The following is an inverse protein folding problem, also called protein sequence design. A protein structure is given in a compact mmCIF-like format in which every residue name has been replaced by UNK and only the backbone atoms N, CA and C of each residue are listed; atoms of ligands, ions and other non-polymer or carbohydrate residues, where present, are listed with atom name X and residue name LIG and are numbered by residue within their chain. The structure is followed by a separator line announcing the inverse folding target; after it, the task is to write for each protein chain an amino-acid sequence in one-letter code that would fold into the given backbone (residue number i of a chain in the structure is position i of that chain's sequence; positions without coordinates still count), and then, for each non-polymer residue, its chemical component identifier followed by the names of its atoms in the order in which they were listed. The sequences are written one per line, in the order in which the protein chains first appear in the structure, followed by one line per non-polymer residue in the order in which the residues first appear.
data_IF_768051694779
#
_entry.id   IF_768051694779
#
_cell.length_a   1.000
_cell.length_b   1.000
_cell.length_c   1.000
_cell.angle_alpha   90.00
_cell.angle_beta   90.00
_cell.angle_gamma   90.00
#
_symmetry.space_group_name_H-M   'P 1'
#
loop_
_entity.id
_entity.type
_entity.pdbx_description
1 polymer ?
#
# COMPACT_ATOMS: atom_id res chain seq x y z
N UNK A 1 29.77 22.12 0.61
CA UNK A 1 28.77 20.85 -0.18
C UNK A 1 30.12 20.15 -1.15
N UNK A 2 30.55 18.96 -0.98
CA UNK A 2 31.52 18.06 -2.14
C UNK A 2 30.89 17.65 -3.22
N UNK A 3 31.27 18.18 -4.34
CA UNK A 3 30.31 17.68 -5.61
C UNK A 3 31.53 16.92 -6.73
N UNK A 4 30.99 15.69 -6.91
CA UNK A 4 31.38 14.72 -7.94
C UNK A 4 31.05 15.84 -9.77
N UNK A 5 31.87 15.82 -9.95
CA UNK A 5 31.85 15.83 -12.01
C UNK A 5 31.79 14.44 -12.39
N UNK A 6 30.69 14.43 -13.33
CA UNK A 6 30.30 13.17 -14.24
C UNK A 6 29.71 13.97 -15.28
N UNK A 7 30.15 14.02 -16.53
CA UNK A 7 29.55 14.30 -18.30
C UNK A 7 29.12 15.30 -17.64
N UNK A 8 29.43 16.38 -17.50
CA UNK A 8 28.60 17.59 -17.32
C UNK A 8 27.97 18.01 -15.99
N UNK A 9 27.41 17.30 -15.35
CA UNK A 9 26.93 17.39 -13.92
C UNK A 9 27.84 17.46 -12.83
N UNK A 10 27.15 18.22 -11.59
CA UNK A 10 28.10 18.43 -10.61
C UNK A 10 26.81 17.71 -9.72
N UNK A 11 26.92 16.67 -9.43
CA UNK A 11 26.42 15.68 -8.26
C UNK A 11 26.70 15.54 -7.05
N UNK A 12 25.99 16.17 -5.91
CA UNK A 12 26.30 16.26 -4.47
C UNK A 12 27.48 14.42 -3.82
N UNK A 13 28.21 14.45 -3.51
CA UNK A 13 28.98 14.01 -3.15
C UNK A 13 28.23 12.85 -2.06
N UNK A 14 27.33 13.10 -1.34
CA UNK A 14 26.63 11.94 -0.86
C UNK A 14 25.56 10.79 -1.54
N UNK A 15 24.71 11.42 -2.80
CA UNK A 15 24.21 11.13 -3.51
C UNK A 15 24.77 10.34 -4.70
N UNK A 16 25.80 11.07 -4.48
CA UNK A 16 26.73 9.72 -5.72
C UNK A 16 27.24 8.85 -5.06
N UNK A 17 27.77 8.77 -3.93
CA UNK A 17 28.50 7.26 -2.91
C UNK A 17 27.35 6.97 -3.05
N UNK A 18 26.36 7.17 -2.42
CA UNK A 18 25.04 6.02 -2.69
C UNK A 18 24.68 5.25 -3.77
N UNK A 19 24.81 6.23 -4.95
CA UNK A 19 24.35 5.59 -6.16
C UNK A 19 25.27 4.47 -6.70
N UNK A 20 26.41 4.87 -6.43
CA UNK A 20 27.98 4.04 -7.19
C UNK A 20 27.69 2.76 -6.17
N UNK A 21 27.53 3.05 -4.45
CA UNK A 21 27.78 1.52 -3.71
C UNK A 21 26.67 1.64 -3.22
N UNK A 22 25.57 1.61 -2.95
CA UNK A 22 24.44 1.09 -2.68
C UNK A 22 23.31 0.84 -4.10
N UNK A 23 23.32 1.62 -4.53
CA UNK A 23 21.89 1.53 -5.60
C UNK A 23 22.21 0.66 -7.03
N UNK A 24 23.36 0.99 -7.88
CA UNK A 24 23.65 0.85 -8.90
C UNK A 24 24.30 -0.77 -8.78
N UNK A 25 24.92 -1.33 -7.55
CA UNK A 25 25.28 -2.77 -7.73
C UNK A 25 23.88 -3.62 -7.66
N UNK A 26 24.39 -4.67 -8.44
CA UNK A 26 23.52 -6.12 -8.78
C UNK A 26 22.50 -5.67 -9.27
N UNK A 27 22.15 -4.40 -10.37
CA UNK A 27 21.37 -3.70 -10.86
C UNK A 27 21.71 -4.63 -12.85
N UNK A 28 22.71 -4.67 -13.09
CA UNK A 28 23.71 -4.95 -13.88
C UNK A 28 23.64 -3.53 -15.18
N UNK A 29 23.74 -2.35 -14.50
CA UNK A 29 24.23 -1.32 -15.31
C UNK A 29 25.49 -0.58 -14.46
N UNK A 30 26.64 -0.58 -15.33
CA UNK A 30 27.41 0.50 -15.35
C UNK A 30 27.52 1.77 -15.37
N UNK A 31 28.05 2.11 -13.56
CA UNK A 31 27.87 3.49 -13.17
C UNK A 31 28.40 5.01 -14.68
N UNK A 32 29.43 4.54 -15.01
CA UNK A 32 29.58 5.29 -16.24
C UNK A 32 28.62 5.88 -17.34
N UNK A 33 28.17 4.64 -17.38
CA UNK A 33 26.89 4.25 -18.67
C UNK A 33 25.96 5.45 -17.72
N UNK A 34 25.23 4.66 -16.73
CA UNK A 34 24.28 5.24 -15.88
C UNK A 34 24.52 6.96 -15.98
N UNK A 35 25.90 7.51 -15.29
CA UNK A 35 25.95 8.86 -15.73
C UNK A 35 25.88 9.93 -16.91
N UNK A 36 26.28 8.75 -17.97
CA UNK A 36 26.40 9.67 -19.23
C UNK A 36 25.02 9.87 -19.96
N UNK A 37 24.05 8.44 -19.89
CA UNK A 37 22.76 8.27 -20.18
C UNK A 37 21.94 9.66 -19.07
N UNK A 38 22.34 9.84 -17.87
CA UNK A 38 21.01 10.59 -17.11
C UNK A 38 21.75 12.04 -17.24
N UNK A 39 23.42 12.14 -18.00
CA UNK A 39 23.30 13.63 -18.11
C UNK A 39 22.64 13.89 -19.72
N UNK A 40 22.84 13.04 -20.78
CA UNK A 40 22.29 12.96 -21.61
C UNK A 40 20.42 13.49 -21.54
N UNK A 41 19.63 12.77 -20.71
CA UNK A 41 18.47 12.98 -20.83
C UNK A 41 17.84 14.33 -19.79
N UNK A 42 18.77 14.74 -18.67
CA UNK A 42 19.32 15.53 -18.23
C UNK A 42 18.77 17.24 -19.20
N UNK A 43 19.78 17.09 -20.40
CA UNK A 43 19.95 18.40 -20.92
C UNK A 43 19.18 18.26 -22.22
N UNK A 44 17.94 17.18 -22.88
CA UNK A 44 17.28 17.19 -23.63
C UNK A 44 15.79 17.36 -23.16
N UNK A 45 15.76 17.13 -21.63
CA UNK A 45 14.05 17.30 -21.39
C UNK A 45 14.08 18.59 -20.62
N UNK A 46 15.16 18.74 -19.11
CA UNK A 46 15.50 20.02 -18.50
C UNK A 46 14.93 21.76 -19.23
N UNK A 47 15.00 21.59 -20.55
CA UNK A 47 14.76 23.17 -21.12
C UNK A 47 13.37 22.61 -21.59
N UNK A 48 12.51 21.74 -21.75
CA UNK A 48 10.66 20.93 -22.08
C UNK A 48 10.34 21.19 -20.52
N UNK A 49 10.99 20.72 -19.30
CA UNK A 49 9.68 21.04 -18.21
C UNK A 49 9.96 22.33 -18.15
N UNK A 50 11.24 23.61 -18.05
CA UNK A 50 11.24 24.57 -17.86
C UNK A 50 9.96 25.80 -18.52
N UNK A 51 10.12 24.94 -20.35
CA UNK A 51 8.93 25.60 -21.24
C UNK A 51 7.54 25.12 -20.86
N UNK A 52 7.11 24.07 -20.27
CA UNK A 52 5.67 23.49 -19.70
C UNK A 52 5.76 24.54 -18.59
N UNK A 53 6.57 24.73 -17.32
CA UNK A 53 6.55 25.78 -16.41
C UNK A 53 5.80 26.62 -16.72
N UNK A 54 6.27 27.69 -18.04
CA UNK A 54 6.47 28.55 -18.17
C UNK A 54 4.95 29.09 -18.70
N UNK A 55 4.26 28.02 -19.35
CA UNK A 55 3.19 27.65 -20.15
C UNK A 55 2.02 27.94 -19.34
N UNK A 56 2.32 27.35 -18.08
CA UNK A 56 1.64 27.02 -16.75
C UNK A 56 1.24 29.35 -16.00
N UNK A 57 2.27 29.50 -16.11
CA UNK A 57 2.38 31.07 -15.78
C UNK A 57 1.82 31.74 -16.73
N UNK A 58 2.18 31.81 -17.81
CA UNK A 58 0.83 32.54 -19.00
C UNK A 58 -0.26 32.18 -18.89
N UNK A 59 -0.92 31.18 -18.67
CA UNK A 59 -2.30 30.78 -18.81
C UNK A 59 -2.84 31.71 -17.57
N UNK A 60 -2.10 31.48 -16.19
CA UNK A 60 -2.38 31.82 -15.38
C UNK A 60 -2.74 32.72 -14.90
N UNK A 61 -1.60 34.27 -15.84
CA UNK A 61 -1.73 35.52 -15.96
C UNK A 61 -3.02 35.76 -17.12
N UNK A 62 -3.19 35.38 -17.85
CA UNK A 62 -4.37 35.27 -19.07
C UNK A 62 -5.89 35.19 -18.22
N UNK A 63 -5.63 34.28 -17.27
CA UNK A 63 -6.77 33.72 -16.41
C UNK A 63 -7.14 35.16 -15.65
N UNK A 64 -5.85 35.80 -14.70
CA UNK A 64 -6.02 36.59 -13.95
C UNK A 64 -6.06 37.76 -14.34
N UNK A 65 -5.85 37.98 -16.00
CA UNK A 65 -6.09 39.56 -16.52
C UNK A 65 -7.67 39.32 -16.69
N UNK A 66 -8.03 38.17 -17.12
CA UNK A 66 -9.79 37.92 -17.57
C UNK A 66 -10.53 38.23 -16.32
N UNK A 67 -10.23 37.93 -14.96
CA UNK A 67 -11.15 38.13 -14.42
C UNK A 67 -10.83 39.60 -13.71
N UNK A 68 -10.11 39.85 -13.49
CA UNK A 68 -9.40 42.09 -13.45
C UNK A 68 -10.27 42.83 -14.12
N UNK A 69 -10.63 42.57 -15.74
CA UNK A 69 -11.26 43.08 -16.67
C UNK A 69 -13.01 42.57 -16.33
N UNK A 70 -13.10 41.48 -16.08
CA UNK A 70 -14.82 41.54 -16.31
C UNK A 70 -15.25 40.84 -14.89
N UNK A 71 -14.16 40.89 -13.58
CA UNK A 71 -14.60 40.23 -12.23
C UNK A 71 -15.25 38.99 -12.33
N UNK A 72 -16.14 38.27 -11.68
CA UNK A 72 -16.66 37.09 -11.53
C UNK A 72 -17.57 36.84 -12.55
N UNK A 73 -17.09 35.55 -13.17
CA UNK A 73 -17.94 35.07 -14.53
C UNK A 73 -18.79 34.98 -14.30
N UNK A 74 -20.22 36.25 -14.82
CA UNK A 74 -21.93 36.04 -15.11
C UNK A 74 -22.22 35.39 -16.49
N UNK A 75 -21.41 35.24 -17.45
CA UNK A 75 -21.32 34.26 -18.58
C UNK A 75 -20.68 33.04 -18.74
N UNK A 76 -21.13 32.18 -18.45
CA UNK A 76 -20.76 30.78 -18.44
C UNK A 76 -19.50 30.63 -19.34
N UNK A 77 -20.55 31.01 -20.91
CA UNK A 77 -19.86 30.15 -22.43
C UNK A 77 -19.08 31.30 -22.74
N UNK A 78 -19.17 32.53 -22.52
CA UNK A 78 -18.14 33.87 -22.90
C UNK A 78 -16.87 33.16 -22.11
N UNK A 79 -17.03 32.45 -20.75
CA UNK A 79 -16.05 32.18 -20.10
C UNK A 79 -14.94 30.89 -20.92
N UNK A 80 -15.96 29.83 -21.39
CA UNK A 80 -15.27 28.82 -21.58
C UNK A 80 -14.85 29.10 -23.26
N UNK A 81 -15.35 29.89 -23.62
CA UNK A 81 -14.89 30.62 -24.84
C UNK A 81 -13.33 31.32 -24.91
N UNK A 82 -12.99 31.43 -23.51
CA UNK A 82 -11.83 32.19 -23.93
C UNK A 82 -10.86 31.51 -22.97
N UNK A 83 -11.19 30.45 -22.39
CA UNK A 83 -10.12 29.54 -22.12
C UNK A 83 -10.16 28.66 -23.37
N UNK A 84 -11.14 28.23 -24.32
CA UNK A 84 -10.57 27.70 -25.58
C UNK A 84 -9.45 28.30 -26.17
N UNK A 85 -9.89 29.59 -26.40
CA UNK A 85 -9.17 30.63 -27.20
C UNK A 85 -7.78 30.84 -26.58
N UNK A 86 -7.14 30.11 -25.83
CA UNK A 86 -5.76 30.37 -25.15
C UNK A 86 -5.26 29.36 -25.12
N UNK A 87 -5.45 28.20 -25.41
CA UNK A 87 -5.78 26.84 -25.51
C UNK A 87 -5.59 25.93 -24.19
N UNK A 88 -6.54 26.69 -23.11
CA UNK A 88 -6.18 25.93 -21.98
C UNK A 88 -7.14 24.21 -22.08
N UNK A 89 -8.32 24.78 -22.20
CA UNK A 89 -9.55 23.98 -23.12
C UNK A 89 -9.40 23.86 -24.16
N UNK A 90 -8.88 21.72 -24.39
CA UNK A 90 -7.98 21.59 -25.46
C UNK A 90 -9.74 20.60 -26.20
N UNK A 91 -10.14 20.57 -27.50
CA UNK A 91 -11.09 19.39 -27.65
C UNK A 91 -10.92 18.36 -27.89
N UNK A 92 -12.23 17.64 -27.04
CA UNK A 92 -12.17 16.34 -26.96
C UNK A 92 -10.99 15.54 -28.38
N UNK A 93 -10.33 14.34 -27.88
CA UNK A 93 -10.31 13.24 -28.94
C UNK A 93 -11.13 12.64 -29.52
N UNK A 94 -10.68 11.22 -30.06
CA UNK A 94 -11.22 10.77 -30.53
C UNK A 94 -11.67 9.31 -29.11
N UNK A 95 -12.71 8.40 -29.26
CA UNK A 95 -12.56 6.93 -28.30
C UNK A 95 -11.13 6.33 -28.58
N UNK A 96 -10.56 5.86 -27.39
CA UNK A 96 -9.63 5.05 -26.64
C UNK A 96 -9.43 4.03 -26.13
N UNK A 97 -8.89 3.25 -26.42
CA UNK A 97 -8.46 1.90 -25.12
C UNK A 97 -7.03 1.63 -24.85
N UNK A 98 -6.69 1.87 -23.53
CA UNK A 98 -5.46 1.79 -22.62
C UNK A 98 -5.35 0.29 -23.05
N UNK A 99 -3.95 0.00 -23.73
CA UNK A 99 -3.23 -0.74 -24.23
C UNK A 99 -2.21 -1.30 -22.83
N UNK A 100 -2.14 -1.05 -21.88
CA UNK A 100 -1.35 -1.50 -20.67
C UNK A 100 -1.32 -2.93 -20.58
N UNK A 101 0.03 -3.91 -20.99
CA UNK A 101 0.17 -4.98 -20.53
C UNK A 101 1.34 -5.16 -19.39
N UNK A 102 1.23 -6.57 -18.55
CA UNK A 102 1.99 -7.04 -17.65
C UNK A 102 1.92 -5.75 -16.24
N UNK A 103 0.18 -5.72 -16.20
CA UNK A 103 -0.41 -4.97 -14.47
C UNK A 103 -0.28 -6.20 -13.55
N UNK A 104 0.24 -6.20 -12.64
CA UNK A 104 -0.06 -7.09 -11.41
C UNK A 104 -1.40 -7.31 -11.32
N UNK A 105 -2.09 -8.74 -10.53
CA UNK A 105 -3.48 -8.43 -10.23
C UNK A 105 -4.38 -7.36 -9.42
N UNK A 106 -3.25 -6.92 -8.12
CA UNK A 106 -3.27 -5.82 -7.52
C UNK A 106 -3.90 -4.81 -7.74
N UNK A 107 -3.66 -4.56 -8.92
CA UNK A 107 -3.97 -3.11 -9.42
C UNK A 107 -5.07 -3.63 -10.70
N UNK A 108 -5.07 -4.57 -11.30
CA UNK A 108 -5.41 -4.71 -12.47
C UNK A 108 -6.88 -5.45 -12.29
N UNK A 109 -7.46 -6.44 -11.41
CA UNK A 109 -8.08 -7.10 -11.20
C UNK A 109 -8.75 -6.93 -9.73
N UNK A 110 -8.13 -6.25 -8.52
CA UNK A 110 -8.62 -6.49 -7.14
C UNK A 110 -9.03 -4.79 -6.86
N UNK A 111 -10.19 -4.82 -6.35
CA UNK A 111 -10.82 -4.45 -5.90
C UNK A 111 -10.37 -4.05 -4.31
N UNK A 112 -9.76 -3.30 -3.62
CA UNK A 112 -9.25 -2.89 -2.34
C UNK A 112 -8.55 -1.94 -2.10
N UNK A 113 -8.47 -1.63 -0.37
CA UNK A 113 -7.54 -0.50 -0.22
C UNK A 113 -6.22 -0.21 -0.78
N UNK A 114 -6.07 1.49 -1.01
CA UNK A 114 -4.41 1.75 -0.71
C UNK A 114 -4.07 2.48 -0.12
N UNK A 115 -2.71 2.37 0.55
CA UNK A 115 -2.17 3.14 1.50
C UNK A 115 -1.24 4.27 0.97
N UNK A 116 -1.42 5.20 1.82
CA UNK A 116 -0.01 6.01 1.05
C UNK A 116 0.52 6.29 2.33
N UNK A 117 1.70 6.74 2.14
CA UNK A 117 3.29 6.52 3.40
C UNK A 117 4.19 7.02 3.25
N UNK A 118 5.03 8.44 4.16
CA UNK A 118 5.90 8.76 4.07
C UNK A 118 7.26 7.79 3.79
N UNK A 119 7.93 7.62 2.53
CA UNK A 119 8.92 6.67 2.29
C UNK A 119 10.03 7.01 3.39
N UNK A 120 10.42 8.40 3.97
CA UNK A 120 11.38 8.54 4.52
C UNK A 120 11.53 8.06 5.74
N UNK A 121 10.40 7.60 6.04
CA UNK A 121 10.03 7.14 7.30
C UNK A 121 9.91 5.61 7.80
N UNK A 122 11.20 4.82 7.62
CA UNK A 122 11.28 3.41 7.70
C UNK A 122 10.10 3.12 8.26
N UNK A 123 10.12 2.77 9.73
CA UNK A 123 8.77 2.09 10.16
C UNK A 123 7.58 1.75 9.84
N UNK A 124 7.52 3.50 9.09
CA UNK A 124 5.90 3.58 8.38
C UNK A 124 5.65 2.78 6.92
N UNK A 125 7.28 2.83 6.40
CA UNK A 125 6.84 2.34 4.90
C UNK A 125 6.95 0.24 5.77
N UNK A 126 7.58 0.16 6.61
CA UNK A 126 7.69 -1.24 6.88
C UNK A 126 6.57 -1.71 7.79
N UNK A 127 5.20 -1.05 8.03
CA UNK A 127 3.89 -1.37 8.46
C UNK A 127 3.24 -1.07 7.38
N UNK A 128 3.31 -0.40 6.34
CA UNK A 128 2.78 -0.29 5.62
C UNK A 128 2.31 -1.47 4.22
N UNK A 129 4.20 -1.86 3.70
CA UNK A 129 4.15 -2.81 3.25
C UNK A 129 3.33 -4.33 3.84
N UNK A 130 4.06 -4.42 5.02
CA UNK A 130 2.81 -5.74 5.72
C UNK A 130 1.62 -5.61 6.41
N UNK A 131 1.06 -4.57 5.89
CA UNK A 131 -0.26 -3.92 5.91
C UNK A 131 -1.43 -4.81 4.89
N UNK A 132 -0.36 -5.68 4.09
CA UNK A 132 -1.46 -6.42 3.09
C UNK A 132 -2.50 -7.27 4.11
N UNK A 133 -2.28 -7.92 4.81
CA UNK A 133 -2.90 -8.80 6.07
C UNK A 133 -2.79 -8.05 7.77
N UNK A 134 -3.86 -7.78 7.83
CA UNK A 134 -4.34 -7.13 9.44
C UNK A 134 -5.15 -7.67 10.36
N UNK A 135 -5.07 -8.24 11.39
CA UNK A 135 -5.65 -8.75 12.35
C UNK A 135 -6.80 -7.52 12.15
N UNK A 136 -7.97 -8.18 11.94
CA UNK A 136 -9.62 -7.54 12.41
C UNK A 136 -9.73 -7.41 13.88
N UNK A 137 -9.56 -8.46 14.78
CA UNK A 137 -9.64 -8.58 16.18
C UNK A 137 -8.91 -7.14 16.63
N UNK A 138 -7.80 -6.90 16.11
CA UNK A 138 -7.09 -5.88 16.56
C UNK A 138 -7.70 -4.33 16.43
N UNK A 139 -7.83 -4.57 14.96
CA UNK A 139 -8.43 -3.24 14.58
C UNK A 139 -9.61 -2.77 15.45
N UNK A 140 -10.62 -4.10 15.13
CA UNK A 140 -12.30 -3.54 15.96
C UNK A 140 -11.44 -3.10 17.64
N UNK A 141 -10.52 -4.21 18.11
CA UNK A 141 -10.47 -3.64 19.83
C UNK A 141 -9.61 -2.32 19.63
N UNK A 142 -8.83 -2.30 18.98
CA UNK A 142 -8.02 -0.92 19.20
C UNK A 142 -8.82 0.57 18.85
N UNK A 143 -9.54 0.55 17.89
CA UNK A 143 -10.39 1.45 17.40
C UNK A 143 -11.67 2.15 17.75
N UNK A 144 -12.40 2.69 17.58
CA UNK A 144 -13.82 3.53 17.85
C UNK A 144 -14.61 2.51 17.74
N UNK A 145 -14.48 1.68 16.63
CA UNK A 145 -16.02 1.24 15.60
C UNK A 145 -16.50 0.13 16.46
N UNK A 146 -15.65 -0.30 17.78
CA UNK A 146 -16.88 -0.89 18.76
C UNK A 146 -16.86 0.00 19.87
N UNK A 147 -18.20 0.56 20.45
CA UNK A 147 -18.27 1.77 21.22
C UNK A 147 -17.60 1.39 22.55
N UNK A 148 -17.12 2.14 22.82
CA UNK A 148 -16.72 2.05 24.44
C UNK A 148 -17.42 2.40 25.49
N UNK A 149 -18.93 1.66 25.54
CA UNK A 149 -19.85 2.05 26.59
C UNK A 149 -20.37 0.57 26.64
N UNK A 150 -21.75 0.53 28.21
CA UNK A 150 -21.76 -0.62 29.03
C UNK A 150 -20.56 -1.75 29.48
N UNK A 151 -18.94 -1.19 29.57
CA UNK A 151 -18.42 -1.82 30.21
C UNK A 151 -17.01 -2.16 29.50
N UNK A 152 -17.57 -1.93 27.92
CA UNK A 152 -16.67 -2.32 26.89
C UNK A 152 -15.73 -0.87 26.85
N UNK A 153 -14.92 -1.00 27.49
CA UNK A 153 -13.56 0.26 27.81
C UNK A 153 -12.16 -0.18 27.40
N UNK A 154 -11.34 -0.27 26.32
CA UNK A 154 -10.32 -0.21 26.26
C UNK A 154 -9.48 -1.43 27.50
N UNK A 155 -8.95 0.01 28.13
CA UNK A 155 -8.45 -0.53 29.48
C UNK A 155 -7.00 -0.86 29.05
N UNK A 156 -6.33 -0.94 30.18
CA UNK A 156 -4.71 -1.29 30.29
C UNK A 156 -4.47 -2.93 29.69
N UNK A 157 -5.24 -3.71 29.80
CA UNK A 157 -4.99 -5.43 29.67
C UNK A 157 -6.45 -5.69 28.55
N UNK A 158 -6.66 -7.20 28.27
CA UNK A 158 -7.70 -7.73 27.40
C UNK A 158 -8.61 -7.24 28.47
N UNK A 159 -10.02 -6.98 27.95
CA UNK A 159 -11.08 -6.72 28.68
C UNK A 159 -12.20 -7.90 27.88
N UNK A 160 -13.02 -8.45 28.61
CA UNK A 160 -13.50 -9.64 28.07
C UNK A 160 -15.11 -9.48 27.42
N UNK A 161 -15.60 -8.29 28.02
CA UNK A 161 -17.42 -7.46 27.81
C UNK A 161 -16.65 -6.88 26.11
N UNK A 162 -15.50 -6.47 26.19
CA UNK A 162 -15.52 -5.69 24.77
C UNK A 162 -14.49 -6.59 23.67
N UNK A 163 -13.96 -7.91 24.01
CA UNK A 163 -14.14 -8.96 23.44
C UNK A 163 -14.74 -10.12 22.74
N UNK A 164 -16.02 -9.97 24.01
CA UNK A 164 -16.83 -10.32 23.36
C UNK A 164 -17.56 -9.82 22.27
N UNK A 165 -18.35 -8.40 22.21
CA UNK A 165 -18.72 -7.48 20.94
C UNK A 165 -17.64 -7.17 19.88
N UNK A 166 -16.12 -7.69 19.91
CA UNK A 166 -15.40 -7.68 18.51
C UNK A 166 -15.55 -9.38 17.67
N UNK A 167 -15.31 -10.46 18.95
CA UNK A 167 -15.62 -11.60 18.53
C UNK A 167 -17.42 -11.56 17.77
N UNK A 168 -18.45 -11.41 18.09
CA UNK A 168 -19.73 -10.93 17.91
C UNK A 168 -19.74 -10.22 16.19
N UNK A 169 -18.84 -8.87 15.96
CA UNK A 169 -18.91 -8.28 15.15
C UNK A 169 -18.37 -9.52 13.76
N UNK A 170 -17.12 -9.79 14.14
CA UNK A 170 -16.16 -10.77 13.42
C UNK A 170 -17.26 -11.65 12.76
N UNK A 171 -18.02 -12.83 13.68
CA UNK A 171 -18.73 -13.62 13.05
C UNK A 171 -20.14 -13.20 12.50
N UNK A 172 -21.15 -11.97 12.53
CA UNK A 172 -21.49 -11.24 11.75
C UNK A 172 -20.71 -11.21 10.14
N UNK A 173 -19.83 -10.43 10.50
CA UNK A 173 -18.74 -10.68 8.75
C UNK A 173 -18.74 -12.00 8.34
N UNK A 174 -18.38 -12.38 8.70
CA UNK A 174 -18.01 -14.52 8.39
C UNK A 174 -19.81 -14.66 7.87
N UNK A 175 -20.73 -14.34 8.61
CA UNK A 175 -21.95 -14.72 8.05
C UNK A 175 -22.00 -13.85 6.68
N UNK A 176 -21.75 -12.72 6.48
CA UNK A 176 -22.26 -11.91 5.41
C UNK A 176 -21.01 -12.13 4.36
N UNK A 177 -20.01 -12.43 4.73
CA UNK A 177 -18.54 -12.61 3.26
C UNK A 177 -18.65 -14.37 3.35
N UNK A 178 -19.21 -14.94 4.05
CA UNK A 178 -18.80 -16.56 3.67
C UNK A 178 -19.54 -17.72 4.23
N UNK A 179 -20.70 -17.40 4.20
CA UNK A 179 -22.28 -17.69 4.89
C UNK A 179 -22.39 -19.30 4.87
N UNK A 180 -22.32 -19.91 5.81
CA UNK A 180 -22.51 -21.20 6.54
C UNK A 180 -24.44 -21.46 5.51
N UNK A 181 -24.53 -23.07 5.04
CA UNK A 181 -25.89 -23.54 4.88
C UNK A 181 -26.52 -23.59 6.17
N UNK A 182 -27.66 -22.48 6.06
CA UNK A 182 -28.70 -22.60 7.68
C UNK A 182 -27.55 -22.85 8.56
N UNK A 183 -26.92 -21.78 8.74
CA UNK A 183 -26.25 -21.69 9.88
C UNK A 183 -25.70 -20.76 10.17
N UNK A 184 -25.44 -19.90 11.24
CA UNK A 184 -24.63 -19.29 11.60
C UNK A 184 -22.84 -19.84 12.10
N UNK A 185 -22.14 -18.39 11.84
CA UNK A 185 -20.54 -18.94 12.47
C UNK A 185 -20.16 -18.37 13.79
N UNK A 186 -21.25 -18.24 14.38
CA UNK A 186 -21.54 -18.07 15.96
C UNK A 186 -21.79 -19.10 16.31
N UNK A 187 -22.53 -19.97 15.70
CA UNK A 187 -22.68 -21.49 16.48
C UNK A 187 -21.40 -22.35 16.07
N UNK A 188 -20.04 -21.97 15.51
CA UNK A 188 -19.16 -23.16 15.30
C UNK A 188 -18.59 -23.56 16.01
N UNK A 189 -18.27 -24.55 16.42
CA UNK A 189 -17.30 -25.57 17.73
C UNK A 189 -16.33 -26.28 16.75
N UNK A 190 -15.86 -26.81 15.87
CA UNK A 190 -14.55 -26.88 15.39
C UNK A 190 -14.94 -27.14 13.58
N UNK A 191 -13.36 -27.32 13.10
CA UNK A 191 -13.28 -27.02 11.32
C UNK A 191 -12.78 -28.66 10.91
N UNK A 192 -13.03 -29.23 10.11
CA UNK A 192 -12.69 -30.32 8.83
C UNK A 192 -12.39 -29.88 7.69
N UNK A 193 -11.48 -30.05 7.04
CA UNK A 193 -11.17 -30.04 5.57
C UNK A 193 -10.87 -31.51 4.62
N UNK A 194 -12.35 -32.05 4.25
CA UNK A 194 -12.07 -33.32 3.54
C UNK A 194 -12.91 -33.29 2.53
N UNK A 195 -12.59 -34.23 1.39
CA UNK A 195 -13.63 -34.49 -0.12
C UNK A 195 -13.08 -32.73 -0.71
N UNK A 196 -12.28 -32.03 -0.87
CA UNK A 196 -11.87 -30.55 -0.58
C UNK A 196 -12.92 -29.62 -0.47
N UNK A 197 -13.61 -29.86 0.48
CA UNK A 197 -14.20 -28.90 1.19
C UNK A 197 -14.19 -28.72 2.82
N UNK A 198 -14.29 -27.49 3.25
CA UNK A 198 -14.73 -27.06 4.46
C UNK A 198 -15.88 -27.62 5.43
N UNK A 199 -15.87 -28.10 6.26
CA UNK A 199 -16.97 -29.23 6.95
C UNK A 199 -16.86 -28.44 8.44
N UNK A 200 -17.71 -27.42 9.23
CA UNK A 200 -18.81 -26.55 10.18
C UNK A 200 -18.95 -27.69 10.92
N UNK A 201 -18.41 -28.27 11.69
CA UNK A 201 -19.23 -28.86 13.23
C UNK A 201 -19.82 -27.16 14.15
N UNK A 202 -20.92 -27.30 14.69
CA UNK A 202 -21.60 -26.15 15.28
C UNK A 202 -21.85 -26.59 16.52
N UNK A 203 -21.98 -26.39 17.78
CA UNK A 203 -22.63 -26.56 19.20
C UNK A 203 -23.31 -27.40 19.39
N UNK A 204 -24.10 -27.58 18.55
CA UNK A 204 -25.19 -28.50 18.74
C UNK A 204 -24.89 -30.04 17.99
N UNK A 205 -23.68 -30.01 17.34
CA UNK A 205 -23.33 -31.42 17.59
C UNK A 205 -23.60 -31.41 15.12
N UNK A 206 -24.28 -30.41 14.64
CA UNK A 206 -24.78 -30.61 13.51
C UNK A 206 -23.17 -30.65 12.39
N UNK A 207 -23.65 -30.76 11.50
CA UNK A 207 -22.41 -30.75 10.79
C UNK A 207 -23.04 -29.88 9.15
N UNK A 208 -22.28 -28.55 8.82
CA UNK A 208 -22.20 -27.80 8.05
C UNK A 208 -21.05 -27.55 7.19
N UNK A 209 -21.21 -26.79 5.63
CA UNK A 209 -20.33 -26.40 5.01
C UNK A 209 -20.53 -24.70 4.80
N UNK A 210 -19.70 -24.39 3.91
CA UNK A 210 -20.03 -23.38 3.18
C UNK A 210 -21.38 -23.24 2.18
N UNK A 211 -22.07 -22.20 2.29
CA UNK A 211 -22.90 -21.87 0.83
C UNK A 211 -22.50 -22.23 -0.20
N UNK A 212 -21.57 -21.76 -0.88
CA UNK A 212 -20.65 -21.58 -1.81
C UNK A 212 -19.33 -22.52 -1.69
N UNK A 213 -19.17 -23.75 -1.66
CA UNK A 213 -17.88 -24.54 -0.87
C UNK A 213 -16.68 -23.75 -2.08
N UNK A 214 -16.75 -23.07 -2.69
CA UNK A 214 -15.62 -22.46 -4.09
C UNK A 214 -14.68 -21.63 -2.76
N UNK A 215 -15.72 -20.80 -1.96
CA UNK A 215 -15.12 -20.15 -1.43
C UNK A 215 -13.77 -20.46 -0.28
N UNK A 216 -13.74 -21.96 -0.18
CA UNK A 216 -12.43 -22.40 0.71
C UNK A 216 -11.10 -21.78 -0.56
N UNK A 217 -10.26 -21.22 -0.40
CA UNK A 217 -9.17 -20.90 -1.05
C UNK A 217 -7.95 -21.97 -0.71
N UNK A 218 -7.98 -22.46 0.74
CA UNK A 218 -7.10 -23.29 1.06
C UNK A 218 -7.00 -23.44 2.38
N UNK A 219 -5.89 -23.98 3.16
CA UNK A 219 -5.88 -23.97 4.45
C UNK A 219 -4.56 -24.94 5.32
N UNK A 220 -3.70 -24.56 6.52
CA UNK A 220 -3.42 -25.51 7.05
C UNK A 220 -3.24 -26.41 7.77
N UNK A 221 -2.63 -27.26 7.80
CA UNK A 221 -2.53 -28.14 9.37
C UNK A 221 -4.19 -29.21 8.97
N UNK A 222 -4.56 -29.44 10.23
CA UNK A 222 -5.94 -30.08 10.19
C UNK A 222 -6.70 -29.04 11.38
N UNK A 223 -7.63 -28.29 10.22
CA UNK A 223 -6.83 -27.01 9.96
C UNK A 223 -6.44 -25.91 11.08
N UNK A 224 -5.55 -25.70 11.44
CA UNK A 224 -4.71 -24.42 12.33
C UNK A 224 -5.33 -22.78 11.67
N UNK A 225 -5.25 -23.08 10.05
CA UNK A 225 -5.59 -21.86 9.42
C UNK A 225 -6.33 -22.54 8.43
N UNK A 226 -7.43 -21.53 8.16
CA UNK A 226 -8.97 -21.56 6.69
C UNK A 226 -8.55 -20.04 6.08
N UNK A 227 -8.08 -20.78 4.79
CA UNK A 227 -8.26 -19.42 3.66
C UNK A 227 -9.57 -19.13 3.09
N UNK A 228 -10.15 -18.42 2.96
CA UNK A 228 -11.29 -18.28 2.63
C UNK A 228 -11.46 -17.03 1.73
N UNK A 229 -11.89 -16.71 0.56
CA UNK A 229 -11.92 -15.59 -0.71
C UNK A 229 -13.43 -15.20 -1.03
N UNK A 230 -13.34 -13.86 -1.50
CA UNK A 230 -14.76 -13.39 -2.19
C UNK A 230 -14.17 -12.33 -2.64
N UNK A 231 -15.05 -12.04 -3.68
CA UNK A 231 -14.30 -10.63 -4.55
C UNK A 231 -13.13 -10.62 -4.58
N UNK A 232 -11.97 -11.47 -4.94
CA UNK A 232 -11.10 -12.06 -5.10
C UNK A 232 -10.06 -11.17 -3.80
N UNK A 233 -10.49 -11.05 -2.61
CA UNK A 233 -10.07 -10.44 -1.77
C UNK A 233 -9.99 -11.76 -0.39
N UNK A 234 -8.96 -12.00 0.36
CA UNK A 234 -8.88 -13.09 1.22
C UNK A 234 -9.12 -12.90 2.79
N UNK A 235 -10.02 -13.87 3.53
CA UNK A 235 -9.89 -13.37 4.81
C UNK A 235 -9.34 -14.92 5.20
N UNK A 236 -8.70 -15.09 6.39
CA UNK A 236 -7.56 -15.86 6.95
C UNK A 236 -8.28 -16.22 8.34
N UNK A 237 -9.07 -17.37 8.24
CA UNK A 237 -9.33 -17.69 10.21
C UNK A 237 -8.44 -18.62 10.97
N UNK A 238 -7.78 -17.93 11.87
CA UNK A 238 -6.77 -18.48 12.79
C UNK A 238 -7.34 -19.14 14.14
N UNK A 239 -7.29 -20.05 14.23
CA UNK A 239 -7.48 -21.22 15.47
C UNK A 239 -6.54 -21.63 15.99
N UNK A 240 -6.21 -21.44 17.30
CA UNK A 240 -5.42 -21.64 18.02
C UNK A 240 -5.87 -21.45 20.02
N UNK A 241 -6.39 -22.51 20.26
CA UNK A 241 -6.85 -22.81 21.58
C UNK A 241 -5.92 -22.57 22.43
N UNK A 242 -4.29 -22.25 22.28
CA UNK A 242 -3.54 -21.62 23.74
C UNK A 242 -3.54 -20.02 24.15
N UNK A 243 -4.55 -19.35 22.68
CA UNK A 243 -4.01 -17.89 23.14
C UNK A 243 -5.16 -17.80 23.98
N UNK A 244 -5.03 -16.71 24.62
CA UNK A 244 -5.90 -15.81 25.44
C UNK A 244 -7.63 -15.98 24.98
N UNK A 245 -7.74 -15.52 23.45
CA UNK A 245 -8.89 -15.58 22.89
C UNK A 245 -9.32 -17.18 22.47
N UNK A 246 -8.70 -17.83 21.80
CA UNK A 246 -8.88 -19.09 21.26
C UNK A 246 -9.30 -20.34 22.60
N UNK A 247 -8.68 -20.08 23.81
CA UNK A 247 -9.44 -20.88 24.34
C UNK A 247 -10.54 -20.94 25.15
N UNK A 248 -11.00 -19.66 25.25
CA UNK A 248 -12.81 -19.12 25.31
C UNK A 248 -13.12 -19.34 24.36
N UNK A 249 -13.07 -18.93 23.22
CA UNK A 249 -14.17 -19.39 21.79
C UNK A 249 -14.41 -20.60 21.48
N UNK A 250 -15.69 -21.28 21.46
CA UNK A 250 -15.99 -22.37 21.76
C UNK A 250 -15.34 -23.22 19.99
N UNK A 251 -14.83 -22.58 18.63
CA UNK A 251 -14.05 -22.79 17.82
C UNK A 251 -12.88 -22.71 17.63
N UNK A 252 -11.80 -21.92 19.12
CA UNK A 252 -11.19 -21.74 19.18
C UNK A 252 -10.50 -20.83 18.31
N UNK A 253 -10.85 -20.03 17.41
CA UNK A 253 -10.77 -19.23 16.80
C UNK A 253 -10.08 -17.90 17.42
N UNK A 254 -8.70 -17.50 17.17
CA UNK A 254 -8.72 -16.77 18.12
C UNK A 254 -7.68 -15.11 17.52
N UNK A 255 -7.78 -15.42 15.77
CA UNK A 255 -8.16 -14.23 15.24
C UNK A 255 -9.04 -14.11 13.61
N UNK A 256 -9.38 -13.39 13.40
CA UNK A 256 -9.44 -13.49 12.15
C UNK A 256 -8.97 -12.34 10.84
N UNK A 257 -7.79 -12.65 10.23
CA UNK A 257 -6.80 -11.37 9.43
C UNK A 257 -7.32 -11.52 8.18
N UNK A 258 -7.89 -10.30 7.63
CA UNK A 258 -8.24 -9.95 6.47
C UNK A 258 -6.74 -9.47 5.30
N UNK A 259 -7.06 -10.00 4.04
CA UNK A 259 -6.50 -8.72 3.41
C UNK A 259 -7.02 -7.55 3.15
N UNK A 260 -5.99 -6.76 3.20
CA UNK A 260 -6.17 -5.01 2.98
C UNK A 260 -5.63 -4.36 2.47
N UNK A 261 -4.54 -4.01 2.52
CA UNK A 261 -3.58 -2.15 2.14
C UNK A 261 -3.39 -3.88 0.82
N UNK A 262 -4.24 -3.40 -0.58
CA UNK A 262 -3.64 -4.74 -1.86
C UNK A 262 -2.59 -4.17 -2.10
N UNK A 263 -2.12 -2.55 -2.64
CA UNK A 263 -1.54 -1.76 -2.75
C UNK A 263 -1.12 -0.27 -1.74
N UNK A 264 0.09 0.06 -1.77
CA UNK A 264 0.68 0.91 -1.13
C UNK A 264 1.76 1.91 -1.87
N UNK A 265 1.53 2.86 -1.66
CA UNK A 265 2.36 3.98 -2.25
C UNK A 265 3.17 4.99 -1.39
N UNK A 266 4.53 4.55 -1.58
CA UNK A 266 5.57 4.61 -0.61
C UNK A 266 5.97 5.97 -1.41
N UNK A 267 5.69 7.31 -0.73
CA UNK A 267 5.78 8.43 -0.97
C UNK A 267 6.90 9.40 -0.66
N UNK A 268 7.64 9.89 -1.85
CA UNK A 268 8.21 10.79 -2.12
C UNK A 268 7.86 12.32 -2.49
N UNK A 269 6.61 12.92 -2.41
CA UNK A 269 6.49 14.14 -2.38
C UNK A 269 5.68 14.34 -1.39
N UNK A 270 4.56 14.77 -1.52
CA UNK A 270 3.33 15.60 -0.34
C UNK A 270 3.64 15.59 1.15
N UNK A 271 3.96 13.96 1.64
CA UNK A 271 3.77 13.58 3.31
C UNK A 271 5.23 13.36 3.64
N UNK A 272 6.37 13.98 2.83
CA UNK A 272 7.72 13.77 3.24
C UNK A 272 8.03 15.84 3.50
N UNK A 273 9.48 15.94 3.75
CA UNK A 273 10.20 17.36 3.79
C UNK A 273 11.69 16.86 3.37
N UNK A 274 11.94 16.55 1.96
CA UNK A 274 13.19 16.21 1.26
C UNK A 274 13.62 17.27 0.57
N UNK A 275 14.38 18.41 0.91
CA UNK A 275 15.22 19.48 0.55
C UNK A 275 16.30 19.54 -0.25
N UNK A 276 17.25 18.51 0.29
CA UNK A 276 18.46 18.61 -0.30
C UNK A 276 19.21 17.36 -0.38
N UNK A 277 20.84 16.96 -0.61
CA UNK A 277 21.26 15.36 -1.25
C UNK A 277 21.17 14.58 0.19
N UNK A 278 21.34 15.09 1.03
CA UNK A 278 20.85 14.17 2.10
C UNK A 278 19.75 13.54 2.73
N UNK A 279 18.37 14.53 2.44
CA UNK A 279 16.92 13.80 2.37
C UNK A 279 16.81 12.80 1.70
N UNK A 280 17.26 13.47 0.21
CA UNK A 280 16.75 12.36 -1.13
C UNK A 280 17.80 10.94 -0.67
N UNK A 281 18.82 11.19 -0.52
CA UNK A 281 19.39 9.91 -0.15
C UNK A 281 18.94 8.40 0.84
N UNK A 282 18.46 9.73 1.81
CA UNK A 282 17.60 9.25 3.17
C UNK A 282 16.40 8.28 2.46
N UNK A 283 15.43 9.37 1.42
CA UNK A 283 14.40 8.75 0.96
C UNK A 283 14.56 7.40 -0.53
N UNK A 284 15.64 7.79 -0.71
CA UNK A 284 16.25 6.79 -1.57
C UNK A 284 16.42 5.36 -1.25
N UNK A 285 17.09 5.25 -0.04
CA UNK A 285 17.88 4.58 0.39
C UNK A 285 16.58 3.46 1.37
N UNK A 286 15.06 4.14 1.87
CA UNK A 286 14.43 2.99 2.08
C UNK A 286 13.47 2.68 0.99
N UNK A 287 13.36 3.33 -0.30
CA UNK A 287 12.92 2.53 -1.27
C UNK A 287 14.01 1.64 -1.84
N UNK A 288 14.96 2.02 -1.67
CA UNK A 288 16.09 1.10 -1.88
C UNK A 288 15.91 -0.45 -1.16
N UNK A 289 15.84 -0.41 0.04
CA UNK A 289 15.32 -1.22 0.95
C UNK A 289 14.33 -2.32 1.08
N UNK A 290 13.54 -1.57 0.48
CA UNK A 290 12.02 -2.31 -0.14
C UNK A 290 12.28 -3.10 -0.83
N UNK A 291 13.07 -2.44 -2.60
CA UNK A 291 13.25 -3.23 -3.37
C UNK A 291 13.89 -4.47 -2.97
N UNK A 292 14.95 -4.13 -2.64
CA UNK A 292 16.02 -5.39 -1.94
C UNK A 292 15.57 -6.19 -1.02
N UNK A 293 14.13 -6.53 -0.23
CA UNK A 293 13.71 -7.00 0.68
C UNK A 293 14.31 -7.02 2.10
N UNK A 294 15.43 -6.04 1.87
CA UNK A 294 16.06 -6.25 3.13
C UNK A 294 16.37 -4.88 4.31
N UNK A 295 15.19 -4.30 3.95
CA UNK A 295 14.72 -3.18 5.03
C UNK A 295 14.01 -3.26 5.88
N UNK A 296 14.95 -3.41 7.45
CA UNK A 296 14.80 -3.29 8.63
C UNK A 296 14.56 -2.30 10.29
N UNK A 297 14.04 -2.19 11.17
CA UNK A 297 13.49 -0.49 11.60
C UNK A 297 13.81 -1.60 13.14
N UNK A 298 14.35 -1.08 14.28
CA UNK A 298 14.35 -1.35 15.29
C UNK A 298 13.31 -0.79 16.46
N UNK A 299 12.05 -1.63 16.62
CA UNK A 299 11.17 -0.85 17.60
C UNK A 299 11.13 -1.50 18.45
N UNK A 300 11.14 -0.56 20.15
CA UNK A 300 10.67 -0.36 20.99
C UNK A 300 8.79 -0.14 21.34
N UNK A 301 8.29 -1.31 21.50
CA UNK A 301 7.15 -1.50 22.29
C UNK A 301 7.28 -2.58 23.72
N UNK A 302 6.28 -1.60 24.84
CA UNK A 302 6.27 -2.44 26.01
C UNK A 302 7.78 -2.93 26.57
N UNK A 303 8.18 -2.01 27.03
CA UNK A 303 9.68 -2.25 26.98
C UNK A 303 11.03 -3.68 26.76
N UNK A 304 10.29 -3.98 25.27
CA UNK A 304 11.03 -4.37 24.53
C UNK A 304 11.45 -4.29 23.49
N UNK A 305 12.65 -4.35 22.71
CA UNK A 305 13.16 -4.27 21.58
C UNK A 305 13.08 -5.30 20.89
N UNK A 306 12.79 -5.03 19.83
CA UNK A 306 13.06 -6.16 18.55
C UNK A 306 13.04 -5.91 16.75
N UNK A 307 13.60 -6.61 15.61
CA UNK A 307 13.53 -5.86 14.48
C UNK A 307 12.60 -6.47 14.31
N UNK A 308 11.66 -5.18 13.30
CA UNK A 308 10.64 -5.42 12.18
C UNK A 308 11.28 -5.35 10.96
N UNK A 309 11.04 -6.38 9.98
CA UNK A 309 11.59 -6.73 8.65
C UNK A 309 10.10 -6.91 7.68
N UNK A 310 10.35 -7.00 6.64
CA UNK A 310 9.20 -7.48 5.96
C UNK A 310 8.74 -8.90 5.46
N UNK A 311 7.45 -9.09 5.80
CA UNK A 311 6.80 -10.17 6.25
C UNK A 311 7.43 -11.02 4.74
N UNK A 312 7.82 -12.36 5.03
CA UNK A 312 7.67 -13.39 3.82
C UNK A 312 6.01 -14.23 2.70
N UNK A 313 6.21 -14.38 1.80
CA UNK A 313 5.04 -15.09 1.59
C UNK A 313 4.83 -16.42 2.35
N UNK A 314 3.63 -16.53 2.12
CA UNK A 314 3.48 -17.48 3.08
C UNK A 314 2.31 -18.56 1.72
N UNK A 315 2.67 -20.06 1.95
CA UNK A 315 2.08 -21.28 1.20
C UNK A 315 1.00 -21.82 2.01
N UNK A 316 -0.38 -21.98 1.73
CA UNK A 316 -1.18 -22.60 1.91
C UNK A 316 -1.29 -24.19 1.07
N UNK A 317 -2.31 -24.79 1.57
CA UNK A 317 -2.70 -26.63 0.56
C UNK A 317 -4.15 -25.81 0.01
N UNK A 318 -4.25 -25.82 -1.15
CA UNK A 318 -5.61 -25.56 -1.53
C UNK A 318 -6.33 -26.45 -1.36
N UNK A 319 -7.79 -26.73 -1.88
CA UNK A 319 -8.56 -27.36 -1.49
C UNK A 319 -8.49 -29.05 -2.73
N UNK A 320 -7.48 -28.60 -3.44
CA UNK A 320 -7.43 -29.99 -4.45
C UNK A 320 -5.83 -30.61 -4.05
N UNK A 321 -5.36 -29.80 -3.06
CA UNK A 321 -3.93 -30.27 -2.49
C UNK A 321 -2.97 -29.22 -3.35
N UNK A 322 -3.14 -28.71 -4.05
CA UNK A 322 -1.99 -27.68 -4.65
C UNK A 322 -1.47 -26.62 -3.74
N UNK A 323 -0.42 -26.35 -4.20
CA UNK A 323 0.47 -25.31 -3.40
C UNK A 323 -0.50 -23.33 -3.56
N UNK A 324 -1.05 -22.88 -2.91
CA UNK A 324 -1.48 -21.73 -3.25
C UNK A 324 -0.37 -20.63 -2.21
N UNK A 325 0.45 -20.16 -3.21
CA UNK A 325 1.17 -18.95 -2.40
C UNK A 325 0.49 -17.59 -2.22
N UNK A 326 0.28 -17.29 -1.13
CA UNK A 326 0.09 -16.15 -0.91
C UNK A 326 0.60 -14.87 -0.51
N UNK A 327 0.88 -13.67 -1.22
CA UNK A 327 1.32 -12.73 -0.56
C UNK A 327 1.42 -11.79 0.27
N UNK A 328 2.25 -11.96 1.11
CA UNK A 328 2.06 -11.32 2.14
C UNK A 328 2.23 -9.53 2.43
N UNK A 329 2.31 -9.11 1.25
CA UNK A 329 3.33 -7.86 0.96
C UNK A 329 2.38 -7.21 0.30
N UNK A 330 2.27 -5.80 1.02
CA UNK A 330 1.40 -4.51 -0.44
C UNK A 330 1.93 -4.94 -1.42
N UNK A 331 1.05 -4.52 -2.62
CA UNK A 331 1.77 -4.10 -4.29
C UNK A 331 2.54 -2.80 -3.43
N UNK A 332 3.99 -2.45 -4.06
CA UNK A 332 4.14 -1.11 -3.61
C UNK A 332 4.53 -0.42 -5.16
N UNK A 333 3.69 0.80 -4.92
CA UNK A 333 4.29 1.93 -5.90
C UNK A 333 5.23 2.89 -5.07
N UNK A 334 5.85 3.79 -6.18
CA UNK A 334 6.38 5.23 -5.89
C UNK A 334 5.71 6.03 -6.25
N UNK A 335 5.34 7.59 -5.43
CA UNK A 335 4.57 8.27 -6.34
C UNK A 335 6.00 9.24 -5.67
N UNK A 336 6.57 9.69 -7.18
CA UNK A 336 7.53 10.61 -7.40
C UNK A 336 6.76 11.58 -7.20
N UNK A 337 7.92 13.16 -6.72
CA UNK A 337 7.54 14.79 -7.41
C UNK A 337 7.09 15.00 -8.58
N UNK A 338 5.81 15.87 -8.92
CA UNK A 338 5.63 16.65 -9.97
C UNK A 338 6.73 17.62 -10.20
N UNK A 339 6.56 18.29 -11.52
CA UNK A 339 7.47 18.51 -12.63
C UNK A 339 8.13 20.21 -11.96
N UNK A 340 7.57 20.77 -10.90
CA UNK A 340 7.61 21.74 -10.48
C UNK A 340 9.09 22.26 -9.92
N UNK A 341 9.65 21.08 -8.95
CA UNK A 341 10.74 21.53 -7.62
C UNK A 341 11.95 21.17 -8.68
N UNK A 342 13.21 22.01 -8.90
CA UNK A 342 14.36 21.83 -8.78
C UNK A 342 14.57 21.28 -7.46
N UNK A 343 16.32 20.94 -7.55
CA UNK A 343 17.20 20.61 -6.10
C UNK A 343 18.71 20.64 -6.28
N UNK A 344 19.05 21.08 -5.50
CA UNK A 344 20.30 21.33 -5.32
C UNK A 344 21.28 20.16 -5.52
N UNK A 345 20.76 18.71 -5.40
CA UNK A 345 21.26 17.59 -5.10
C UNK A 345 22.63 17.62 -6.25
N UNK A 346 21.82 17.93 -7.96
CA UNK A 346 22.73 17.35 -8.70
C UNK A 346 22.83 19.05 -10.02
N UNK A 347 23.41 20.05 -9.87
CA UNK A 347 23.80 20.81 -11.35
C UNK A 347 24.35 20.26 -12.52
N UNK A 348 23.78 21.14 -13.59
CA UNK A 348 23.45 20.67 -15.35
C UNK A 348 25.10 21.49 -15.28
N UNK A 349 25.70 21.44 -16.37
CA UNK A 349 26.62 22.05 -17.55
C UNK A 349 26.37 23.63 -17.41
N UNK A 350 25.38 24.10 -16.97
CA UNK A 350 25.02 25.55 -16.73
C UNK A 350 24.86 25.81 -15.61
N UNK A 351 25.22 24.86 -14.95
CA UNK A 351 25.08 25.46 -12.97
C UNK A 351 23.64 25.20 -12.33
N UNK A 352 22.69 25.22 -13.52
CA UNK A 352 21.10 24.99 -12.90
C UNK A 352 20.82 23.70 -12.56
N UNK A 353 19.92 23.98 -11.12
CA UNK A 353 19.37 23.08 -10.45
C UNK A 353 18.79 21.54 -11.07
N UNK A 354 18.88 20.49 -11.11
CA UNK A 354 17.80 19.34 -12.12
C UNK A 354 16.69 19.43 -11.38
N UNK A 355 15.57 19.13 -12.44
CA UNK A 355 14.57 19.11 -11.90
C UNK A 355 14.16 17.81 -11.04
#
# INVERSE_FOLDING_TARGET
MTRIEKNGLQIDQKLHDFLVTEALPETGIDADHFFAEFSAIVHDLAPKNRALLSRRDAFQLEIDEWYRKHGAPNDLAAYEEFLREIGYLLPEGPDFQVSTENVDPEIAGIAGPQLVVPVMNARYALNAANARWGSLYDALYGTDAIPETDGADKGKGYNPVRGKQVIAWVRDFLDQSAPLSGASWKDAASFKVEDSALFVTLSNGEVTGLTDPTQLAGYLGEPNRILLVRNNLHVEIVIDPATAIGKDDPAHISDVRIESAITTIMDCEDSVAAVDAEDKVAVYRNWLGLMKGDLAEEVAKGGKNFLRTLNPDFDYTAPNGATVEVKARSLMLIRNVGHLMTNPAILDRDGLEVP
#
